data_IF_736314853498
#
_entry.id   IF_736314853498
#
_cell.length_a   1.000
_cell.length_b   1.000
_cell.length_c   1.000
_cell.angle_alpha   90.00
_cell.angle_beta   90.00
_cell.angle_gamma   90.00
#
_symmetry.space_group_name_H-M   'P 1'
#
loop_
_entity.id
_entity.type
_entity.pdbx_description
1 polymer ?
#
# COMPACT_ATOMS: atom_id res chain seq x y z
N UNK A 1 -21.26 -79.31 45.81
CA UNK A 1 -20.79 -79.06 44.40
C UNK A 1 -21.19 -79.23 42.50
N UNK A 2 -22.56 -79.53 42.81
CA UNK A 2 -23.20 -80.23 41.54
C UNK A 2 -23.91 -78.87 40.85
N UNK A 3 -24.09 -78.12 41.68
CA UNK A 3 -25.14 -76.82 40.72
C UNK A 3 -24.13 -75.73 40.16
N UNK A 4 -23.11 -75.59 40.52
CA UNK A 4 -22.11 -74.27 39.71
C UNK A 4 -22.23 -74.45 38.34
N UNK A 5 -22.02 -76.36 37.90
CA UNK A 5 -21.50 -76.75 36.30
C UNK A 5 -22.57 -76.87 36.00
N UNK A 6 -24.13 -76.11 36.36
CA UNK A 6 -25.37 -76.11 35.24
C UNK A 6 -24.96 -74.73 35.00
N UNK A 7 -24.82 -73.69 35.10
CA UNK A 7 -24.88 -72.36 34.33
C UNK A 7 -23.55 -72.48 33.81
N UNK A 8 -22.84 -73.15 33.68
CA UNK A 8 -21.04 -72.75 33.25
C UNK A 8 -21.09 -73.59 31.83
N UNK A 9 -21.80 -73.03 30.83
CA UNK A 9 -21.96 -73.66 29.58
C UNK A 9 -21.02 -72.72 28.72
N UNK A 10 -20.30 -73.27 27.75
CA UNK A 10 -19.33 -72.69 26.62
C UNK A 10 -20.46 -71.41 25.85
N UNK A 11 -21.74 -71.29 25.50
CA UNK A 11 -22.04 -70.13 25.61
C UNK A 11 -22.24 -69.03 26.21
N UNK A 12 -22.35 -69.31 28.23
CA UNK A 12 -22.56 -68.21 29.13
C UNK A 12 -21.14 -67.50 29.26
N UNK A 13 -20.19 -68.54 28.89
CA UNK A 13 -18.93 -67.87 28.95
C UNK A 13 -18.29 -67.05 28.22
N UNK A 14 -19.16 -67.21 26.73
CA UNK A 14 -18.35 -66.65 25.78
C UNK A 14 -19.23 -65.04 25.80
N UNK A 15 -20.60 -65.37 25.91
CA UNK A 15 -21.20 -64.22 26.05
C UNK A 15 -20.62 -63.14 27.44
N UNK A 16 -20.67 -63.77 28.53
CA UNK A 16 -19.55 -63.08 29.20
C UNK A 16 -18.40 -62.47 28.88
N UNK A 17 -17.91 -63.38 28.61
CA UNK A 17 -16.09 -62.67 27.46
C UNK A 17 -17.06 -61.35 26.53
N UNK A 18 -17.24 -61.80 25.79
CA UNK A 18 -18.33 -61.00 24.73
C UNK A 18 -18.66 -59.21 25.19
N UNK A 19 -19.20 -59.68 26.44
CA UNK A 19 -19.97 -58.30 27.81
C UNK A 19 -18.80 -57.71 28.23
N UNK A 20 -17.85 -58.54 28.78
CA UNK A 20 -16.73 -57.45 28.97
C UNK A 20 -15.64 -57.22 27.99
N UNK A 21 -15.66 -57.78 26.64
CA UNK A 21 -15.27 -56.98 25.43
C UNK A 21 -15.64 -55.97 24.90
N UNK A 22 -17.21 -56.19 24.98
CA UNK A 22 -17.98 -54.84 24.46
C UNK A 22 -18.16 -53.74 25.55
N UNK A 23 -17.89 -54.02 26.96
CA UNK A 23 -17.74 -53.08 27.60
C UNK A 23 -16.76 -52.65 28.25
N UNK A 24 -15.73 -53.37 28.05
CA UNK A 24 -14.24 -52.93 28.41
C UNK A 24 -12.83 -52.83 27.29
N UNK A 25 -13.97 -53.31 26.55
CA UNK A 25 -13.26 -52.81 24.89
C UNK A 25 -13.53 -51.98 24.23
N UNK A 26 -14.65 -51.21 24.43
CA UNK A 26 -15.63 -50.59 23.94
C UNK A 26 -15.14 -48.64 25.11
N UNK A 27 -14.07 -49.07 25.10
CA UNK A 27 -13.78 -47.60 26.17
C UNK A 27 -13.42 -46.37 24.98
N UNK A 28 -14.43 -46.17 24.53
CA UNK A 28 -13.87 -44.83 23.86
C UNK A 28 -12.77 -43.83 24.53
N UNK A 29 -12.25 -43.76 24.48
CA UNK A 29 -10.89 -42.84 25.17
C UNK A 29 -11.40 -41.61 25.08
N UNK A 30 -12.12 -41.11 25.92
CA UNK A 30 -11.81 -39.83 25.46
C UNK A 30 -10.77 -39.00 25.17
N UNK A 31 -10.55 -38.54 24.06
CA UNK A 31 -9.25 -37.90 23.72
C UNK A 31 -9.29 -37.00 25.40
N UNK A 32 -8.56 -37.06 26.58
CA UNK A 32 -8.47 -36.27 27.49
C UNK A 32 -7.45 -35.75 27.73
N UNK A 33 -6.74 -34.71 27.42
CA UNK A 33 -5.45 -34.09 27.50
C UNK A 33 -4.94 -33.20 26.45
N UNK A 34 -3.81 -32.83 26.75
CA UNK A 34 -2.91 -31.81 25.15
C UNK A 34 -2.23 -33.04 24.15
N UNK A 35 -2.65 -32.72 23.29
CA UNK A 35 -2.21 -33.54 22.09
C UNK A 35 -2.57 -34.63 21.73
N UNK A 36 -3.95 -34.68 22.59
CA UNK A 36 -4.41 -35.92 22.00
C UNK A 36 -5.16 -36.86 20.82
N UNK A 37 -5.31 -35.81 20.21
CA UNK A 37 -5.70 -35.70 18.47
C UNK A 37 -4.45 -35.81 18.03
N UNK A 38 -3.79 -37.01 17.45
CA UNK A 38 -2.80 -37.05 16.07
C UNK A 38 -3.51 -37.20 14.74
N UNK A 39 -2.65 -37.58 14.04
CA UNK A 39 -2.57 -36.82 12.40
C UNK A 39 -3.18 -37.87 12.24
N UNK A 40 -2.90 -39.82 12.51
CA UNK A 40 -3.56 -41.09 12.70
C UNK A 40 -4.83 -41.36 13.46
N UNK A 41 -5.41 -40.25 14.57
CA UNK A 41 -6.92 -40.20 14.48
C UNK A 41 -7.50 -40.22 13.51
N UNK A 42 -7.01 -39.11 12.78
CA UNK A 42 -8.09 -39.18 11.55
C UNK A 42 -7.89 -39.29 10.38
N UNK A 43 -8.52 -40.47 10.13
CA UNK A 43 -8.90 -41.74 9.16
C UNK A 43 -8.45 -40.93 7.88
N UNK A 44 -8.09 -41.19 6.61
CA UNK A 44 -8.19 -40.42 5.05
C UNK A 44 -9.30 -40.17 4.78
N UNK A 45 -9.25 -38.85 4.22
CA UNK A 45 -10.82 -38.19 4.51
C UNK A 45 -11.63 -37.92 5.28
N UNK A 46 -10.88 -37.94 6.44
CA UNK A 46 -12.00 -37.33 7.76
C UNK A 46 -11.20 -35.66 7.52
N UNK A 47 -12.49 -34.68 7.86
CA UNK A 47 -12.32 -33.49 7.70
C UNK A 47 -12.95 -32.76 9.68
N UNK A 48 -12.08 -31.90 9.62
CA UNK A 48 -12.30 -31.34 10.84
C UNK A 48 -13.32 -30.36 10.34
N UNK A 49 -14.63 -30.06 10.75
CA UNK A 49 -15.78 -29.16 10.47
C UNK A 49 -15.61 -28.27 10.82
N UNK A 50 -16.40 -27.08 10.24
CA UNK A 50 -16.22 -25.91 10.80
C UNK A 50 -17.07 -25.67 12.16
N UNK A 51 -18.21 -26.27 12.65
CA UNK A 51 -19.12 -26.80 13.86
C UNK A 51 -18.47 -27.55 14.78
N UNK A 52 -17.61 -28.47 14.44
CA UNK A 52 -15.90 -28.49 15.24
C UNK A 52 -15.27 -28.14 15.98
N UNK A 53 -15.00 -26.58 15.62
CA UNK A 53 -14.00 -25.52 15.94
C UNK A 53 -15.02 -24.37 16.47
N UNK A 54 -14.99 -24.52 17.68
CA UNK A 54 -15.31 -22.73 18.77
C UNK A 54 -14.77 -21.85 17.82
N UNK A 55 -15.57 -20.68 18.47
CA UNK A 55 -15.38 -19.59 17.66
C UNK A 55 -14.20 -18.45 18.80
N UNK A 56 -13.19 -18.36 17.61
CA UNK A 56 -11.73 -18.23 18.20
C UNK A 56 -11.06 -19.41 18.60
N UNK A 57 -11.02 -20.53 17.96
CA UNK A 57 -10.21 -21.75 19.30
C UNK A 57 -8.93 -21.80 18.05
N UNK A 58 -8.87 -21.08 16.62
CA UNK A 58 -7.61 -20.90 16.23
C UNK A 58 -7.06 -19.61 15.86
N UNK A 59 -6.22 -19.05 16.75
CA UNK A 59 -5.31 -18.04 17.18
C UNK A 59 -3.81 -18.00 16.67
N UNK A 60 -2.81 -17.03 16.54
CA UNK A 60 -1.56 -17.68 15.99
C UNK A 60 -0.73 -18.41 16.73
N UNK A 61 -1.06 -18.43 17.40
CA UNK A 61 -0.11 -19.42 18.22
C UNK A 61 -0.36 -21.11 17.76
N UNK A 62 -1.45 -21.37 17.05
CA UNK A 62 -2.09 -22.23 16.24
C UNK A 62 -1.82 -22.56 14.73
N UNK A 63 -1.37 -21.92 14.76
CA UNK A 63 -1.18 -21.41 13.14
C UNK A 63 0.53 -21.85 13.03
N UNK A 64 1.19 -22.59 12.33
CA UNK A 64 2.59 -22.35 12.00
C UNK A 64 3.36 -20.94 11.18
N UNK A 65 4.05 -20.39 11.46
CA UNK A 65 4.44 -19.02 10.78
C UNK A 65 5.14 -19.72 9.05
N UNK A 66 4.19 -19.12 8.22
CA UNK A 66 4.11 -19.38 6.40
C UNK A 66 3.34 -20.40 6.27
N UNK A 67 3.03 -21.24 7.08
CA UNK A 67 1.57 -22.58 6.72
C UNK A 67 0.68 -21.77 6.17
N UNK A 68 0.17 -20.82 6.15
CA UNK A 68 -1.10 -19.91 5.57
C UNK A 68 -0.13 -19.28 4.14
N UNK A 69 -0.73 -19.37 2.63
CA UNK A 69 -0.30 -19.00 2.01
C UNK A 69 -1.79 -18.36 1.32
N UNK A 70 -1.24 -17.67 -0.15
CA UNK A 70 -2.79 -16.94 -0.61
C UNK A 70 -3.66 -17.65 -0.98
N UNK A 71 -2.80 -18.89 -1.22
CA UNK A 71 -3.96 -20.09 -1.74
C UNK A 71 -4.62 -20.80 -0.86
N UNK A 72 -4.46 -20.22 0.34
CA UNK A 72 -5.14 -20.92 1.92
C UNK A 72 -6.08 -19.96 2.32
N UNK A 73 -6.59 -19.17 1.48
CA UNK A 73 -7.46 -17.73 2.06
C UNK A 73 -8.15 -16.93 0.91
N UNK A 74 -9.63 -17.00 1.25
CA UNK A 74 -10.12 -16.27 -0.17
C UNK A 74 -9.88 -14.80 0.00
N UNK A 75 -9.64 -14.11 -0.45
CA UNK A 75 -8.89 -12.63 -0.61
C UNK A 75 -10.09 -12.05 -0.73
N UNK A 76 -11.14 -12.46 -1.59
CA UNK A 76 -12.00 -11.68 -1.60
C UNK A 76 -13.12 -11.76 -0.45
N UNK A 77 -13.40 -12.46 0.63
CA UNK A 77 -14.01 -12.47 1.62
C UNK A 77 -13.44 -11.85 3.05
N UNK A 78 -11.67 -11.74 2.47
CA UNK A 78 -11.54 -10.21 3.51
C UNK A 78 -12.06 -9.20 3.25
N UNK A 79 -12.80 -8.61 4.62
CA UNK A 79 -12.87 -7.14 4.73
C UNK A 79 -11.83 -5.96 4.78
N UNK A 80 -12.18 -4.99 5.38
CA UNK A 80 -11.03 -4.32 5.14
C UNK A 80 -9.99 -4.84 6.02
N UNK A 81 -8.43 -4.73 5.41
CA UNK A 81 -7.45 -5.37 6.44
C UNK A 81 -6.93 -3.86 7.14
N UNK A 82 -7.43 -3.61 8.60
CA UNK A 82 -7.21 -2.43 9.37
C UNK A 82 -5.79 -1.92 9.10
N UNK A 83 -5.05 -3.52 9.42
CA UNK A 83 -3.47 -3.23 9.38
C UNK A 83 -2.61 -3.47 8.19
N UNK A 84 -3.15 -3.39 7.48
CA UNK A 84 -2.08 -3.46 6.21
C UNK A 84 -0.86 -2.67 6.48
N UNK A 85 0.04 -3.16 7.06
CA UNK A 85 1.52 -2.50 7.25
C UNK A 85 2.10 -1.64 6.16
N UNK A 86 1.92 -3.22 5.03
CA UNK A 86 2.77 -2.56 4.05
C UNK A 86 1.91 -2.97 2.00
N UNK A 87 1.42 -2.09 1.38
CA UNK A 87 1.32 -2.70 0.27
C UNK A 87 2.63 -2.48 -1.10
N UNK A 88 3.04 -3.55 -1.53
CA UNK A 88 4.15 -3.55 -2.15
C UNK A 88 5.78 -3.17 -1.65
N UNK A 89 5.02 -3.20 -0.44
CA UNK A 89 6.48 -3.05 0.86
C UNK A 89 6.45 -1.72 0.98
N UNK A 90 5.49 -0.62 0.90
CA UNK A 90 5.27 0.48 1.03
C UNK A 90 3.97 0.58 1.83
N UNK A 91 4.52 1.37 2.93
CA UNK A 91 3.77 1.65 4.42
C UNK A 91 2.64 2.62 3.78
N UNK A 92 1.53 2.63 3.52
CA UNK A 92 0.82 3.57 3.40
C UNK A 92 0.57 4.97 4.06
N UNK A 93 1.50 5.66 4.94
CA UNK A 93 1.80 6.89 5.41
C UNK A 93 2.99 7.23 4.84
N UNK A 94 3.91 5.82 4.07
CA UNK A 94 4.69 6.15 3.03
C UNK A 94 4.04 6.67 1.84
N UNK A 95 2.98 6.74 1.62
CA UNK A 95 2.35 7.63 0.16
C UNK A 95 1.89 8.34 0.40
N UNK A 96 2.79 9.22 0.29
CA UNK A 96 2.54 10.64 0.81
C UNK A 96 2.81 11.51 -0.38
N UNK A 97 1.85 12.33 -0.60
CA UNK A 97 1.23 13.03 -1.62
C UNK A 97 0.96 14.62 -1.42
N UNK A 98 1.60 15.75 -1.68
CA UNK A 98 1.29 16.85 -1.67
C UNK A 98 1.20 17.67 -2.82
N UNK A 99 0.13 18.44 -2.80
CA UNK A 99 -0.22 19.82 -3.75
C UNK A 99 -0.60 21.12 -3.17
N UNK A 100 0.01 21.77 -4.86
CA UNK A 100 -0.22 23.13 -4.33
C UNK A 100 -1.01 23.87 -5.61
N UNK A 101 -1.70 24.61 -5.71
CA UNK A 101 -2.78 25.77 -6.87
C UNK A 101 -1.99 27.13 -6.09
N UNK A 102 -1.49 27.32 -7.54
CA UNK A 102 -1.11 28.42 -6.91
C UNK A 102 -1.96 29.74 -8.08
N UNK A 103 -2.13 30.55 -7.61
CA UNK A 103 -3.49 31.85 -8.57
C UNK A 103 -2.29 33.02 -9.04
N UNK A 104 -1.97 33.00 -10.25
CA UNK A 104 -0.90 33.90 -11.00
C UNK A 104 0.39 34.38 -10.21
N UNK A 105 1.24 33.59 -11.10
CA UNK A 105 2.73 34.43 -11.29
C UNK A 105 3.15 35.45 -11.83
N UNK A 106 4.03 36.16 -11.34
CA UNK A 106 4.17 36.95 -12.63
C UNK A 106 5.46 37.22 -12.15
N UNK A 107 6.62 36.71 -12.69
CA UNK A 107 7.89 36.69 -13.09
C UNK A 107 8.10 37.88 -13.52
N UNK A 108 8.55 39.07 -12.57
CA UNK A 108 8.91 40.72 -12.86
C UNK A 108 10.33 40.84 -13.02
N UNK A 109 11.23 40.14 -12.83
CA UNK A 109 13.00 39.87 -12.58
C UNK A 109 13.45 38.79 -13.63
N UNK A 110 14.52 39.12 -13.77
CA UNK A 110 15.40 37.84 -14.82
C UNK A 110 15.92 36.50 -14.02
N UNK A 111 15.37 36.97 -12.25
CA UNK A 111 16.06 35.87 -11.85
C UNK A 111 14.48 35.03 -11.83
N UNK A 112 14.83 33.68 -11.34
CA UNK A 112 13.70 33.02 -10.94
C UNK A 112 12.82 33.48 -9.91
N UNK A 113 11.98 33.23 -9.57
CA UNK A 113 10.64 33.10 -8.90
C UNK A 113 9.95 32.61 -8.12
N UNK A 114 9.57 31.84 -7.43
CA UNK A 114 8.85 30.64 -7.06
C UNK A 114 7.23 31.01 -7.75
N UNK A 115 6.94 29.98 -8.77
CA UNK A 115 5.67 29.97 -9.22
C UNK A 115 4.61 28.97 -8.62
N UNK A 116 4.83 28.30 -7.62
CA UNK A 116 4.55 27.88 -6.56
C UNK A 116 5.13 26.50 -5.76
N UNK A 117 4.83 26.09 -4.59
CA UNK A 117 5.88 24.80 -4.19
C UNK A 117 4.70 24.20 -3.18
N UNK A 118 5.44 22.74 -2.69
CA UNK A 118 4.97 22.15 -1.92
C UNK A 118 5.89 21.38 -1.22
N UNK A 119 5.65 21.13 0.33
CA UNK A 119 6.44 20.34 0.90
C UNK A 119 5.92 19.33 1.37
N UNK A 120 7.28 18.22 1.35
CA UNK A 120 6.96 16.76 1.78
C UNK A 120 7.16 16.09 2.69
N UNK A 121 7.33 15.60 3.78
CA UNK A 121 8.30 14.86 4.76
C UNK A 121 8.56 13.96 4.46
N UNK A 122 9.81 13.26 3.97
CA UNK A 122 10.23 12.08 4.15
C UNK A 122 10.63 10.71 5.18
N UNK A 123 9.88 9.89 5.24
CA UNK A 123 9.88 8.85 6.44
C UNK A 123 11.08 8.07 6.16
N UNK A 124 11.78 8.14 5.18
CA UNK A 124 13.01 7.25 4.80
C UNK A 124 13.47 7.67 3.32
N UNK A 125 14.43 7.30 3.20
CA UNK A 125 14.96 7.62 1.42
C UNK A 125 14.63 7.23 0.70
N UNK A 126 13.80 8.22 -0.84
CA UNK A 126 12.67 8.07 -1.05
C UNK A 126 13.06 8.81 -2.39
N UNK A 127 12.57 8.14 -3.91
CA UNK A 127 12.29 9.34 -4.90
C UNK A 127 11.20 10.07 -5.09
N UNK A 128 10.60 11.23 -5.62
CA UNK A 128 9.60 11.66 -5.95
C UNK A 128 9.33 12.08 -6.88
N UNK A 129 8.34 11.93 -7.49
CA UNK A 129 7.96 12.42 -8.94
C UNK A 129 7.15 13.51 -8.34
N UNK A 130 7.87 14.28 -9.60
CA UNK A 130 7.08 15.89 -9.51
C UNK A 130 6.45 16.15 -10.70
N UNK A 131 5.09 16.79 -10.56
CA UNK A 131 4.31 16.88 -12.01
C UNK A 131 4.08 18.30 -11.54
N UNK A 132 4.65 19.06 -12.35
CA UNK A 132 3.90 20.94 -12.54
C UNK A 132 3.48 21.32 -13.44
N UNK A 133 2.29 22.23 -13.81
CA UNK A 133 1.39 22.81 -14.73
C UNK A 133 1.12 24.06 -14.27
N UNK A 134 0.86 24.58 -15.95
CA UNK A 134 -0.21 25.69 -15.54
C UNK A 134 -0.19 26.64 -17.16
N UNK A 135 -0.75 27.97 -17.21
CA UNK A 135 -0.76 28.15 -18.62
C UNK A 135 -0.14 29.58 -18.20
N UNK A 136 0.90 29.52 -19.47
CA UNK A 136 1.61 30.89 -19.65
C UNK A 136 0.85 31.83 -20.44
N UNK A 137 1.26 33.68 -19.94
CA UNK A 137 0.27 34.30 -21.19
C UNK A 137 1.23 35.20 -21.18
N UNK A 138 1.10 35.87 -22.20
CA UNK A 138 1.82 37.40 -22.91
C UNK A 138 0.80 38.34 -22.32
N UNK A 139 1.56 39.54 -21.50
CA UNK A 139 0.66 40.76 -21.49
C UNK A 139 0.72 41.96 -21.73
N UNK A 140 1.86 42.09 -22.66
CA UNK A 140 2.56 43.04 -23.29
C UNK A 140 2.24 42.88 -24.90
N UNK A 141 2.57 43.80 -25.63
CA UNK A 141 2.66 43.92 -27.05
C UNK A 141 4.33 43.78 -27.13
N UNK A 142 5.03 42.73 -28.54
CA UNK A 142 6.13 42.62 -28.72
C UNK A 142 6.49 41.34 -27.99
N UNK A 143 7.92 41.16 -28.20
CA UNK A 143 8.62 39.90 -28.05
C UNK A 143 8.08 39.91 -26.21
N UNK A 144 7.49 38.57 -26.14
CA UNK A 144 7.81 38.16 -24.25
C UNK A 144 8.43 36.80 -24.90
N UNK A 145 9.17 36.29 -23.58
CA UNK A 145 9.21 35.36 -23.62
C UNK A 145 9.89 34.67 -21.90
N UNK A 146 10.02 33.51 -21.82
CA UNK A 146 10.32 33.27 -20.03
C UNK A 146 10.47 31.86 -20.15
N UNK A 147 10.79 31.72 -19.06
CA UNK A 147 11.65 29.82 -18.83
C UNK A 147 11.01 29.29 -17.27
N UNK A 148 10.65 28.35 -17.70
CA UNK A 148 10.13 27.34 -16.26
C UNK A 148 11.50 26.37 -15.22
N UNK A 149 11.65 26.11 -14.53
CA UNK A 149 12.12 24.74 -14.05
C UNK A 149 11.36 24.35 -12.85
N UNK A 150 11.69 23.30 -12.55
CA UNK A 150 11.36 22.11 -11.32
C UNK A 150 12.83 23.12 -10.42
N UNK A 151 12.25 23.06 -8.96
CA UNK A 151 12.69 23.41 -8.30
C UNK A 151 12.75 22.39 -7.06
N UNK A 152 14.18 21.89 -6.32
CA UNK A 152 13.86 21.16 -5.20
C UNK A 152 15.01 21.54 -3.87
N UNK A 153 14.41 21.93 -3.05
CA UNK A 153 14.70 22.66 -1.78
C UNK A 153 15.47 23.56 -2.11
N UNK A 154 14.88 24.77 -2.79
CA UNK A 154 15.45 26.21 -3.22
C UNK A 154 16.67 25.72 -4.91
N UNK A 155 17.41 24.71 -5.28
CA UNK A 155 18.10 24.54 -5.71
C UNK A 155 17.67 23.92 -7.46
N UNK A 156 18.02 24.29 -8.28
CA UNK A 156 17.30 23.68 -9.89
C UNK A 156 17.43 22.34 -9.95
N UNK A 157 16.57 21.65 -10.55
CA UNK A 157 16.23 20.54 -10.54
C UNK A 157 15.65 19.89 -11.64
N UNK A 158 16.16 19.61 -12.78
CA UNK A 158 16.36 18.94 -14.23
C UNK A 158 16.47 20.24 -15.09
N UNK A 159 15.89 19.97 -16.76
CA UNK A 159 15.87 20.91 -17.52
C UNK A 159 15.26 22.16 -17.44
N UNK A 160 15.78 23.19 -17.74
CA UNK A 160 15.01 24.26 -17.89
C UNK A 160 13.68 24.17 -19.58
N UNK A 161 12.51 24.58 -18.93
CA UNK A 161 11.45 24.51 -20.17
C UNK A 161 11.09 25.89 -20.19
N UNK A 162 11.61 26.40 -21.87
CA UNK A 162 10.45 27.35 -22.57
C UNK A 162 9.21 27.28 -22.78
N UNK A 163 8.15 27.71 -22.11
CA UNK A 163 6.76 27.39 -22.82
C UNK A 163 6.37 27.64 -23.69
N UNK A 164 7.15 28.98 -24.53
CA UNK A 164 7.00 29.64 -25.66
C UNK A 164 7.41 31.23 -25.75
N UNK A 165 7.49 31.74 -26.87
CA UNK A 165 7.78 32.81 -27.45
C UNK A 165 6.54 33.35 -28.30
N UNK A 166 6.20 34.79 -27.68
CA UNK A 166 4.93 35.36 -28.14
C UNK A 166 5.75 36.61 -29.08
N UNK A 167 5.73 36.45 -30.50
CA UNK A 167 6.42 37.49 -31.68
C UNK A 167 5.19 38.26 -32.32
N UNK A 168 3.92 37.89 -31.86
CA UNK A 168 3.00 38.01 -32.83
C UNK A 168 2.96 40.01 -32.49
N UNK A 169 3.40 40.61 -31.68
CA UNK A 169 3.37 42.35 -31.59
C UNK A 169 0.98 42.19 -31.15
N UNK A 170 0.70 41.69 -31.02
CA UNK A 170 -0.65 41.94 -30.35
C UNK A 170 -0.91 42.01 -29.43
N UNK A 171 -1.75 42.96 -28.88
CA UNK A 171 -2.21 43.09 -27.37
C UNK A 171 -2.94 42.44 -27.16
N UNK A 172 -3.05 41.30 -27.37
CA UNK A 172 -3.91 40.10 -26.98
C UNK A 172 -3.75 38.62 -26.70
N UNK A 173 -2.41 38.92 -26.31
CA UNK A 173 -1.39 37.65 -25.29
C UNK A 173 -1.81 36.29 -25.91
N UNK A 174 -1.01 35.62 -25.89
CA UNK A 174 -0.39 34.34 -26.52
C UNK A 174 -0.72 33.49 -25.12
N UNK A 175 -1.41 32.18 -25.21
CA UNK A 175 -1.53 31.40 -23.91
C UNK A 175 -1.30 29.74 -24.39
N UNK A 176 -0.51 29.60 -23.52
CA UNK A 176 0.22 28.28 -23.79
C UNK A 176 0.15 27.27 -22.50
N UNK A 177 0.17 26.18 -22.44
CA UNK A 177 0.25 25.13 -21.55
C UNK A 177 1.54 24.83 -21.25
N UNK A 178 2.26 24.68 -20.23
CA UNK A 178 3.30 24.39 -19.87
C UNK A 178 3.02 22.99 -18.95
N UNK A 179 3.94 21.79 -18.64
CA UNK A 179 3.85 20.80 -17.92
C UNK A 179 5.51 20.25 -18.08
N UNK A 180 5.66 20.10 -16.81
CA UNK A 180 7.56 19.59 -16.53
C UNK A 180 6.68 18.11 -15.53
N UNK A 181 7.21 17.70 -15.78
CA UNK A 181 7.37 15.75 -14.70
C UNK A 181 8.90 15.57 -14.87
N UNK A 182 9.20 15.41 -13.66
CA UNK A 182 10.32 14.67 -13.49
C UNK A 182 10.74 13.81 -11.92
N UNK A 183 11.35 13.10 -12.11
CA UNK A 183 11.86 12.33 -10.94
C UNK A 183 12.78 12.06 -10.34
N UNK A 184 13.17 12.54 -9.08
CA UNK A 184 14.35 12.73 -8.23
C UNK A 184 14.88 11.78 -8.02
N UNK A 185 16.53 11.72 -7.75
CA UNK A 185 17.25 10.67 -7.34
C UNK A 185 16.68 10.41 -5.89
N UNK A 186 17.22 9.30 -5.28
CA UNK A 186 16.78 8.73 -3.96
C UNK A 186 16.98 10.32 -2.89
N UNK A 187 16.17 10.91 -2.12
CA UNK A 187 16.38 11.67 -1.29
C UNK A 187 16.40 11.30 0.01
N UNK A 188 17.44 11.81 1.06
CA UNK A 188 17.19 11.40 2.22
C UNK A 188 16.25 11.33 3.37
N UNK A 189 15.97 10.70 4.11
CA UNK A 189 14.72 10.90 4.99
C UNK A 189 14.26 12.68 5.64
N UNK A 190 13.78 13.32 5.63
CA UNK A 190 13.38 14.74 5.93
C UNK A 190 12.17 15.41 5.42
N UNK A 191 12.29 16.92 5.36
CA UNK A 191 11.52 18.30 5.31
C UNK A 191 12.28 18.38 3.38
N UNK A 192 11.42 18.08 2.28
CA UNK A 192 11.68 18.67 1.10
C UNK A 192 10.92 19.16 0.67
N UNK A 193 11.39 20.37 -0.36
CA UNK A 193 10.24 21.12 -0.80
C UNK A 193 10.70 21.11 -2.41
N UNK A 194 9.72 20.85 -2.99
CA UNK A 194 9.66 21.08 -4.54
C UNK A 194 8.97 22.09 -5.18
N UNK A 195 9.47 22.95 -5.93
CA UNK A 195 8.59 24.04 -6.52
C UNK A 195 8.91 24.15 -7.61
N UNK A 196 7.77 25.25 -8.47
CA UNK A 196 7.92 25.36 -9.69
C UNK A 196 8.64 26.91 -10.03
N UNK A 197 9.36 27.13 -10.50
CA UNK A 197 10.49 28.24 -10.53
C UNK A 197 10.14 28.84 -11.85
N UNK A 198 9.58 29.98 -12.29
CA UNK A 198 9.78 30.88 -13.37
C UNK A 198 10.70 32.31 -13.33
N UNK A 199 11.01 32.55 -14.52
CA UNK A 199 11.90 34.25 -14.68
C UNK A 199 11.60 34.45 -16.33
N UNK A 200 11.37 35.83 -16.45
CA UNK A 200 10.99 36.42 -17.64
C UNK A 200 12.33 36.56 -17.86
N UNK A 201 12.58 36.34 -19.35
CA UNK A 201 14.11 36.52 -20.26
C UNK A 201 13.27 37.78 -20.95
N UNK A 202 12.41 38.30 -21.61
CA UNK A 202 11.81 39.33 -22.63
C UNK A 202 10.28 39.81 -22.14
N UNK A 203 9.75 40.78 -22.61
CA UNK A 203 8.38 41.71 -22.03
C UNK A 203 7.66 41.15 -20.87
N UNK A 204 6.31 41.12 -20.89
CA UNK A 204 5.68 40.98 -19.30
C UNK A 204 4.88 39.48 -19.42
N UNK A 205 5.55 38.57 -18.82
CA UNK A 205 4.30 37.30 -18.76
C UNK A 205 4.39 36.93 -17.54
N UNK A 206 2.99 36.17 -17.49
CA UNK A 206 2.09 35.68 -16.34
C UNK A 206 2.04 34.31 -16.62
N UNK A 207 1.48 33.32 -14.96
CA UNK A 207 1.55 31.95 -15.58
C UNK A 207 0.07 32.49 -14.21
N UNK A 208 -0.96 31.69 -15.10
CA UNK A 208 -2.20 31.37 -14.81
C UNK A 208 -2.48 29.93 -13.83
N UNK A 209 -2.96 29.91 -12.60
CA UNK A 209 -3.08 28.67 -12.03
C UNK A 209 -1.94 27.56 -12.45
N UNK A 210 -1.06 27.91 -11.68
CA UNK A 210 -0.06 26.75 -11.37
C UNK A 210 -0.28 25.98 -10.57
N UNK A 211 -0.02 24.60 -10.75
CA UNK A 211 -0.46 23.54 -9.91
C UNK A 211 1.16 22.79 -9.65
N UNK A 212 1.59 22.13 -9.09
CA UNK A 212 2.78 21.34 -8.47
C UNK A 212 1.77 20.23 -7.49
N UNK A 213 2.14 18.80 -7.93
CA UNK A 213 1.93 17.68 -7.24
C UNK A 213 3.56 16.75 -6.99
N UNK A 214 3.52 16.32 -5.75
CA UNK A 214 4.65 15.69 -5.50
C UNK A 214 4.21 14.38 -4.92
N UNK A 215 4.69 12.78 -5.31
CA UNK A 215 4.11 11.75 -5.19
C UNK A 215 5.50 11.00 -4.92
N UNK A 216 5.02 10.43 -3.75
CA UNK A 216 6.68 9.50 -3.21
C UNK A 216 6.54 8.03 -3.82
N UNK A 217 7.43 7.93 -4.50
CA UNK A 217 7.47 6.57 -5.07
C UNK A 217 7.81 5.33 -4.38
N UNK A 218 8.62 5.85 -3.07
CA UNK A 218 9.20 4.58 -2.09
C UNK A 218 10.33 4.57 -2.51
N UNK A 219 11.40 3.58 -1.87
CA UNK A 219 12.86 3.23 -1.81
C UNK A 219 13.04 2.51 -2.63
N UNK A 220 14.14 2.46 -3.53
CA UNK A 220 14.59 1.66 -4.60
C UNK A 220 15.45 0.25 -3.68
#
# INVERSE_FOLDING_TARGET
MRRIRRYVSFANVISVIALFVALGGGTAVALNGTNTVQSDDLGPGAQVKAADVAANAVDGSKVADGSITGADVDESSLGTVPNASKVGGIAPSALTTARAKTSNCFPDSTNYVDCGAVTINLARTSRVLIVTNGMWHSTSAGVTSGECRIGVDGAPFGPNVFPGEDTDNSSGGTEQSLSLTNVTDPMPAGSHTFGLACRRQAGTIGFDETFISAVVLGSS
#
